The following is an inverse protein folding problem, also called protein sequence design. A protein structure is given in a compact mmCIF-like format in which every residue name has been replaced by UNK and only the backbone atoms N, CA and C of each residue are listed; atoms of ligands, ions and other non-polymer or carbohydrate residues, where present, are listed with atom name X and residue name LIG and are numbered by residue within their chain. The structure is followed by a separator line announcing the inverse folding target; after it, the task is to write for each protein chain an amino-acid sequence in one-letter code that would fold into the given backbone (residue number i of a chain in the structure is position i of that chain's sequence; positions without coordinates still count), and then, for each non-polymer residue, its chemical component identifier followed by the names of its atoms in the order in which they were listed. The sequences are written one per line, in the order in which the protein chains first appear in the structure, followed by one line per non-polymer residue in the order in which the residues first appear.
data_IF_094308305455
#
_entry.id   IF_094308305455
#
_cell.length_a   1.000
_cell.length_b   1.000
_cell.length_c   1.000
_cell.angle_alpha   90.00
_cell.angle_beta   90.00
_cell.angle_gamma   90.00
#
_symmetry.space_group_name_H-M   'P 1'
#
loop_
_entity.id
_entity.type
_entity.pdbx_description
1 polymer ?
#
# COMPACT_ATOMS: atom_id res chain seq x y z
N UNK A 1 8.32 -42.36 26.39
CA UNK A 1 7.90 -42.99 25.06
C UNK A 1 6.50 -41.93 24.66
N UNK A 2 5.61 -41.73 25.58
CA UNK A 2 4.62 -40.62 25.20
C UNK A 2 4.84 -39.62 25.21
N UNK A 3 5.47 -38.91 25.97
CA UNK A 3 5.95 -37.29 26.12
C UNK A 3 6.50 -36.77 24.46
N UNK A 4 7.33 -37.51 24.55
CA UNK A 4 7.84 -37.45 23.26
C UNK A 4 7.25 -37.24 21.66
N UNK A 5 5.96 -38.03 21.86
CA UNK A 5 5.18 -38.43 20.72
C UNK A 5 4.63 -37.16 20.52
N UNK A 6 3.97 -36.63 21.84
CA UNK A 6 3.07 -35.62 22.05
C UNK A 6 3.80 -34.30 21.70
N UNK A 7 5.16 -33.90 22.48
CA UNK A 7 6.37 -32.99 21.25
C UNK A 7 6.12 -33.15 19.58
N UNK A 8 6.30 -34.21 19.66
CA UNK A 8 6.35 -34.23 17.88
C UNK A 8 5.38 -34.12 16.92
N UNK A 9 3.81 -34.21 17.98
CA UNK A 9 2.65 -33.89 16.92
C UNK A 9 2.36 -32.45 17.31
N UNK A 10 2.53 -31.54 18.32
CA UNK A 10 2.72 -30.19 18.78
C UNK A 10 3.32 -29.43 17.49
N UNK A 11 4.44 -29.84 17.76
CA UNK A 11 5.97 -29.35 16.45
C UNK A 11 5.34 -29.56 15.29
N UNK A 12 4.52 -30.67 14.81
CA UNK A 12 3.98 -30.80 13.28
C UNK A 12 2.66 -29.95 13.15
N UNK A 13 1.55 -29.86 13.90
CA UNK A 13 0.74 -28.78 13.80
C UNK A 13 1.00 -27.37 13.80
N UNK A 14 2.15 -26.83 14.63
CA UNK A 14 2.80 -25.80 14.39
C UNK A 14 3.55 -25.50 13.25
N UNK A 15 4.16 -26.11 12.45
CA UNK A 15 5.00 -26.22 10.94
C UNK A 15 3.68 -25.53 10.21
N UNK A 16 2.17 -26.83 10.13
CA UNK A 16 1.53 -26.79 9.61
C UNK A 16 0.68 -25.40 9.54
N UNK A 17 0.18 -25.18 10.60
CA UNK A 17 -0.41 -23.14 11.22
C UNK A 17 0.66 -22.29 10.50
N UNK A 18 2.13 -22.56 10.20
CA UNK A 18 3.21 -21.76 9.83
C UNK A 18 3.18 -21.60 8.10
N UNK A 19 2.67 -22.85 7.31
CA UNK A 19 2.78 -22.99 6.43
C UNK A 19 1.47 -23.00 5.33
N UNK A 20 0.56 -21.92 5.91
CA UNK A 20 -0.30 -21.24 5.18
C UNK A 20 -0.07 -20.48 4.60
N UNK A 21 -0.01 -20.68 2.77
CA UNK A 21 0.69 -19.30 2.34
C UNK A 21 -0.42 -17.96 2.51
N UNK A 22 0.47 -17.63 2.81
CA UNK A 22 -0.14 -15.85 2.81
C UNK A 22 -0.45 -15.80 1.36
N UNK A 23 -2.26 -15.81 0.94
CA UNK A 23 -2.38 -15.05 -0.19
C UNK A 23 -1.73 -14.14 -0.99
N UNK A 24 -0.83 -13.72 -1.39
CA UNK A 24 0.04 -12.58 -1.79
C UNK A 24 -1.24 -11.73 -2.99
N UNK A 25 -1.93 -11.34 -2.14
CA UNK A 25 -2.54 -10.67 -2.90
C UNK A 25 -2.13 -9.25 -3.80
N UNK A 26 -1.57 -9.81 -5.20
CA UNK A 26 -1.09 -8.90 -5.83
C UNK A 26 -1.73 -7.82 -6.00
N UNK A 27 -1.12 -6.38 -5.82
CA UNK A 27 -1.26 -5.18 -5.93
C UNK A 27 -1.94 -4.73 -7.36
N UNK A 28 -3.33 -5.13 -7.31
CA UNK A 28 -4.18 -4.52 -8.40
C UNK A 28 -4.27 -2.90 -8.56
N UNK A 29 -4.22 -2.59 -10.09
CA UNK A 29 -4.32 -1.37 -10.15
C UNK A 29 -6.06 -0.22 -10.07
N UNK A 30 -6.99 -1.57 -9.93
CA UNK A 30 -8.21 -1.27 -9.74
C UNK A 30 -8.22 -1.11 -8.20
N UNK A 31 -7.51 -1.83 -7.07
CA UNK A 31 -7.63 -1.81 -5.69
C UNK A 31 -7.08 -0.50 -5.68
N UNK A 32 -5.88 -0.13 -6.12
CA UNK A 32 -5.18 0.92 -5.88
C UNK A 32 -6.14 2.26 -6.04
N UNK A 33 -7.13 2.32 -7.11
CA UNK A 33 -7.44 2.92 -7.76
C UNK A 33 -8.83 3.59 -6.58
N UNK A 34 -9.24 2.48 -5.82
CA UNK A 34 -10.39 2.48 -5.37
C UNK A 34 -9.88 2.69 -3.67
N UNK A 35 -8.60 2.77 -3.35
CA UNK A 35 -7.97 3.14 -1.93
C UNK A 35 -8.05 4.83 -2.23
N UNK A 36 -7.67 5.24 -3.38
CA UNK A 36 -6.89 6.75 -3.67
C UNK A 36 -8.14 8.11 -3.99
N UNK A 37 -9.16 7.06 -4.78
CA UNK A 37 -10.27 7.88 -5.28
C UNK A 37 -11.06 8.88 -4.23
N UNK A 38 -10.93 8.50 -2.96
CA UNK A 38 -11.36 9.56 -1.85
C UNK A 38 -10.24 10.61 -1.92
N UNK A 39 -8.82 10.46 -2.43
CA UNK A 39 -8.21 11.67 -2.02
C UNK A 39 -8.23 12.74 -3.13
N UNK A 40 -9.15 12.52 -4.38
CA UNK A 40 -9.33 13.34 -6.12
C UNK A 40 -9.22 14.76 -5.41
N UNK A 41 -10.50 15.23 -4.26
CA UNK A 41 -10.91 16.46 -4.29
C UNK A 41 -9.37 17.68 -3.48
N UNK A 42 -8.74 16.50 -2.58
CA UNK A 42 -7.29 17.04 -2.06
C UNK A 42 -6.46 17.13 -2.94
N UNK A 43 -5.86 16.19 -3.83
CA UNK A 43 -4.98 16.02 -5.26
C UNK A 43 -5.20 17.24 -6.01
N UNK A 44 -6.39 17.50 -6.07
CA UNK A 44 -6.89 18.88 -6.71
C UNK A 44 -7.19 20.03 -6.57
N UNK A 45 -6.83 20.41 -5.11
CA UNK A 45 -6.44 21.95 -4.36
C UNK A 45 -7.44 21.94 -3.46
N UNK A 46 -8.02 20.56 -2.58
CA UNK A 46 -8.63 21.02 -1.42
C UNK A 46 -7.53 21.54 -0.51
N UNK A 47 -8.36 21.48 0.64
CA UNK A 47 -7.51 22.14 1.99
C UNK A 47 -7.01 21.46 2.95
N UNK A 48 -7.66 19.10 2.29
CA UNK A 48 -6.91 18.93 3.55
C UNK A 48 -7.55 17.40 3.10
N UNK A 49 -6.55 16.72 3.09
CA UNK A 49 -7.26 14.85 2.82
C UNK A 49 -8.12 14.75 4.06
N UNK A 50 -8.97 13.78 3.30
CA UNK A 50 -10.48 13.16 4.19
C UNK A 50 -9.70 12.11 5.32
N UNK A 51 -10.21 11.54 6.22
CA UNK A 51 -10.10 10.82 6.68
C UNK A 51 -10.13 9.35 6.19
N UNK A 52 -11.21 9.35 5.03
CA UNK A 52 -10.68 8.11 4.41
C UNK A 52 -9.88 7.94 3.35
N UNK A 53 -9.79 8.92 2.71
CA UNK A 53 -8.63 8.92 1.75
C UNK A 53 -7.44 8.92 2.99
N UNK A 54 -6.82 9.28 3.72
CA UNK A 54 -5.88 9.09 4.85
C UNK A 54 -5.49 7.41 5.10
N UNK A 55 -6.93 6.68 5.40
CA UNK A 55 -7.46 5.62 5.65
C UNK A 55 -6.78 4.66 3.90
N UNK A 56 -7.23 4.68 3.19
CA UNK A 56 -6.69 4.30 1.61
C UNK A 56 -5.08 4.71 1.36
N UNK A 57 -4.75 5.18 1.98
CA UNK A 57 -3.03 5.79 1.78
C UNK A 57 -2.04 4.73 3.12
N UNK A 58 -3.29 4.92 3.75
CA UNK A 58 -2.24 3.78 5.12
C UNK A 58 -2.54 2.77 4.68
N UNK A 59 -3.63 2.40 3.93
CA UNK A 59 -3.89 0.77 3.78
C UNK A 59 -2.85 0.14 2.56
N UNK A 60 -2.85 1.15 1.67
CA UNK A 60 -1.86 0.92 0.78
C UNK A 60 -0.49 0.70 0.78
N UNK A 61 -0.15 1.95 1.98
CA UNK A 61 1.00 1.36 2.50
C UNK A 61 1.64 0.39 3.32
N UNK A 62 0.59 -0.18 4.11
CA UNK A 62 1.28 -1.48 4.59
C UNK A 62 0.55 -2.92 3.89
N UNK A 63 -0.06 -2.67 2.77
CA UNK A 63 0.07 -3.88 1.72
C UNK A 63 1.20 -3.78 0.82
N UNK A 64 1.85 -2.39 0.76
CA UNK A 64 3.28 -2.16 -0.34
C UNK A 64 4.18 -2.50 0.48
N UNK A 65 4.94 -3.83 1.10
CA UNK A 65 5.61 -3.64 1.92
C UNK A 65 6.85 -4.26 1.23
N UNK A 66 6.59 -5.20 0.42
CA UNK A 66 7.78 -5.79 -0.63
C UNK A 66 8.49 -4.84 -1.51
N UNK A 67 9.35 -5.04 -2.21
CA UNK A 67 9.83 -4.21 -3.48
C UNK A 67 8.95 -4.05 -4.13
N UNK A 68 8.82 -5.26 -5.20
CA UNK A 68 7.76 -5.69 -6.38
C UNK A 68 6.32 -5.05 -5.98
N UNK A 69 5.36 -5.11 -4.70
CA UNK A 69 4.44 -4.12 -4.19
C UNK A 69 4.75 -2.90 -4.54
N UNK A 70 5.82 -2.15 -4.15
CA UNK A 70 5.86 -0.86 -4.13
C UNK A 70 6.32 -0.21 -5.35
N UNK A 71 6.99 -1.14 -6.32
CA UNK A 71 7.19 -1.07 -7.47
C UNK A 71 5.38 -1.02 -8.56
N UNK A 72 4.67 -1.99 -7.94
CA UNK A 72 3.12 -2.13 -8.59
C UNK A 72 2.85 -1.27 -8.23
N UNK A 73 2.49 -0.73 -7.26
CA UNK A 73 1.52 0.43 -6.30
C UNK A 73 1.71 1.89 -7.06
N UNK A 74 3.46 2.55 -6.92
CA UNK A 74 4.10 3.16 -7.59
C UNK A 74 3.90 3.47 -9.06
N UNK A 75 4.00 2.05 -9.96
CA UNK A 75 3.02 2.24 -11.29
C UNK A 75 1.51 2.57 -11.64
N UNK A 76 0.87 1.65 -10.95
CA UNK A 76 -0.41 2.33 -10.75
C UNK A 76 -0.79 3.46 -10.58
N UNK A 77 -0.37 4.03 -9.15
CA UNK A 77 -0.46 6.01 -8.74
C UNK A 77 -0.23 6.86 -9.85
N UNK A 78 1.12 6.13 -10.91
CA UNK A 78 1.35 7.23 -11.88
C UNK A 78 0.20 7.59 -13.29
N UNK A 79 0.07 5.96 -13.36
CA UNK A 79 -1.19 6.29 -14.09
C UNK A 79 -2.55 6.51 -13.74
N UNK A 80 -2.56 6.57 -12.73
CA UNK A 80 -4.02 7.40 -11.93
C UNK A 80 -3.91 8.99 -12.36
N UNK A 81 -2.64 9.12 -11.93
CA UNK A 81 -2.21 10.40 -11.40
C UNK A 81 -2.23 11.11 -12.69
N UNK A 82 -2.19 10.74 -14.08
CA UNK A 82 -1.77 11.12 -15.45
C UNK A 82 -3.52 11.40 -16.06
N UNK A 83 -4.39 10.52 -15.14
CA UNK A 83 -5.86 10.61 -15.69
C UNK A 83 -6.75 11.70 -15.04
N UNK A 84 -5.42 12.40 -13.65
CA UNK A 84 -6.84 13.53 -13.15
C UNK A 84 -6.31 15.24 -13.54
N UNK A 85 -7.09 15.75 -13.86
CA UNK A 85 -7.49 16.83 -14.39
C UNK A 85 -7.14 17.53 -13.10
N UNK A 86 -7.11 19.24 -13.36
CA UNK A 86 -5.76 20.00 -12.62
C UNK A 86 -5.20 19.53 -11.23
N UNK A 87 -4.44 18.39 -11.77
CA UNK A 87 -3.65 17.95 -10.16
C UNK A 87 -2.61 19.38 -9.76
N UNK A 88 -2.92 18.84 -8.23
CA UNK A 88 -1.88 20.21 -7.81
C UNK A 88 -0.97 19.05 -7.26
N UNK A 89 0.23 19.00 -8.00
CA UNK A 89 1.46 18.74 -7.42
C UNK A 89 1.90 18.76 -6.22
N UNK A 90 1.68 19.50 -5.18
CA UNK A 90 2.32 20.04 -3.88
C UNK A 90 1.60 19.21 -2.90
N UNK A 91 0.16 19.41 -2.97
CA UNK A 91 -1.06 18.79 -2.45
C UNK A 91 -0.67 17.10 -2.55
N UNK A 92 -0.61 16.43 -3.91
CA UNK A 92 -0.15 15.17 -4.38
C UNK A 92 0.70 14.87 -3.36
N UNK A 93 2.15 15.51 -3.45
CA UNK A 93 3.67 15.34 -2.68
C UNK A 93 3.04 15.61 -1.23
N UNK A 94 2.26 16.02 -1.02
CA UNK A 94 2.22 16.34 1.03
C UNK A 94 1.22 15.23 1.36
N UNK A 95 0.22 14.93 0.58
CA UNK A 95 -0.32 13.41 0.59
C UNK A 95 0.03 12.70 1.91
N UNK A 96 0.99 11.99 1.69
CA UNK A 96 1.21 10.95 2.31
C UNK A 96 2.06 11.71 3.96
N UNK A 97 2.76 12.26 4.16
CA UNK A 97 3.17 13.00 5.09
C UNK A 97 1.44 13.27 6.10
N UNK A 98 1.05 14.15 5.31
CA UNK A 98 -0.41 14.93 6.04
C UNK A 98 -1.09 13.69 6.58
N UNK A 99 -0.90 12.24 6.18
CA UNK A 99 -1.45 11.14 6.58
C UNK A 99 -0.89 10.45 7.29
N UNK A 100 0.26 11.00 7.95
CA UNK A 100 0.88 9.94 8.87
C UNK A 100 1.75 8.99 8.20
N UNK A 101 1.71 8.63 6.94
CA UNK A 101 3.02 7.48 6.00
C UNK A 101 4.39 8.08 6.01
N UNK A 102 5.06 7.57 6.42
CA UNK A 102 6.51 8.04 6.29
C UNK A 102 7.08 7.58 5.56
N UNK A 103 7.39 7.70 4.69
CA UNK A 103 8.18 6.82 3.15
C UNK A 103 9.54 7.25 3.22
N UNK A 104 11.06 6.58 2.87
CA UNK A 104 11.99 6.74 2.86
C UNK A 104 12.30 7.36 1.74
N UNK A 105 11.30 8.17 0.92
CA UNK A 105 11.50 8.53 -0.87
C UNK A 105 10.17 9.71 -0.82
N UNK A 106 10.73 10.40 -1.55
CA UNK A 106 9.65 11.62 -1.94
C UNK A 106 8.64 11.18 -3.13
N UNK A 107 7.76 10.97 -2.81
CA UNK A 107 6.68 10.84 -4.04
C UNK A 107 6.84 12.13 -4.85
N UNK A 108 6.60 11.36 -6.33
CA UNK A 108 6.74 12.82 -7.07
C UNK A 108 6.03 12.34 -8.64
N UNK A 109 5.18 12.97 -9.54
CA UNK A 109 4.74 12.73 -10.55
C UNK A 109 5.68 11.63 -11.71
N UNK A 110 6.84 12.24 -11.71
CA UNK A 110 8.31 11.78 -12.30
C UNK A 110 8.92 10.67 -11.54
N UNK A 111 8.54 10.12 -10.36
CA UNK A 111 9.05 8.89 -10.20
C UNK A 111 9.57 7.66 -10.97
N UNK A 112 10.78 7.50 -10.50
CA UNK A 112 10.78 6.83 -11.24
C UNK A 112 10.59 5.28 -10.65
N UNK A 113 9.62 4.56 -10.81
CA UNK A 113 8.97 3.31 -10.16
C UNK A 113 9.79 2.38 -10.01
N UNK A 114 11.18 2.24 -10.76
CA UNK A 114 12.08 0.85 -10.37
C UNK A 114 12.96 0.94 -9.34
N UNK A 115 13.10 2.51 -8.69
CA UNK A 115 14.06 2.30 -7.73
C UNK A 115 14.30 1.81 -6.58
#
# INVERSE_FOLDING_TARGET
MARAQVMLMAVALVLMLAAVPRAAVAIDCGHVDSLVRPCLSYVQGGPSPSGQCCGGVQSLHNQAQSKSDRQAACNCLKGIARGIHNLNEDNARSLAPKCGVNLPYHISLDIDCNR
#
